data_IF_081888313277
#
_entry.id   IF_081888313277
#
_cell.length_a   1.000
_cell.length_b   1.000
_cell.length_c   1.000
_cell.angle_alpha   90.00
_cell.angle_beta   90.00
_cell.angle_gamma   90.00
#
_symmetry.space_group_name_H-M   'P 1'
#
loop_
_entity.id
_entity.type
_entity.pdbx_description
1 polymer ?
#
# COMPACT_ATOMS: atom_id res chain seq x y z
N UNK A 1 8.16 -10.39 -8.83
CA UNK A 1 8.07 -9.03 -9.67
C UNK A 1 9.40 -8.48 -8.89
N UNK A 2 9.71 -7.98 -7.85
CA UNK A 2 10.68 -7.18 -7.24
C UNK A 2 12.12 -6.85 -8.24
N UNK A 3 12.51 -8.11 -8.58
CA UNK A 3 13.92 -7.66 -9.51
C UNK A 3 13.53 -7.48 -10.95
N UNK A 4 12.21 -7.86 -11.45
CA UNK A 4 11.88 -7.34 -13.02
C UNK A 4 12.16 -6.05 -13.79
N UNK A 5 13.34 -6.03 -14.72
CA UNK A 5 13.34 -4.92 -15.14
C UNK A 5 12.18 -3.99 -15.55
N UNK A 6 10.67 -4.43 -15.21
CA UNK A 6 9.49 -3.76 -15.93
C UNK A 6 8.71 -3.06 -14.33
N UNK A 7 9.71 -2.85 -13.00
CA UNK A 7 9.20 -3.18 -12.27
C UNK A 7 10.22 -1.77 -11.34
N UNK A 8 8.91 -0.64 -10.89
CA UNK A 8 10.16 0.46 -10.22
C UNK A 8 10.05 0.70 -8.96
N UNK A 9 9.51 -0.56 -8.13
CA UNK A 9 9.83 -1.20 -6.96
C UNK A 9 8.57 -0.22 -5.85
N UNK A 10 8.55 -0.01 -4.79
CA UNK A 10 7.73 0.67 -3.76
C UNK A 10 7.02 2.26 -4.51
N UNK A 11 5.95 2.45 -4.30
CA UNK A 11 5.62 3.89 -4.07
C UNK A 11 6.16 4.96 -3.45
N UNK A 12 6.32 4.40 -2.59
CA UNK A 12 6.87 5.81 -1.32
C UNK A 12 7.93 6.67 -1.70
N UNK A 13 8.99 5.66 -2.51
CA UNK A 13 10.10 5.98 -3.34
C UNK A 13 10.17 7.41 -4.04
N UNK A 14 8.63 7.65 -4.55
CA UNK A 14 8.29 8.68 -5.71
C UNK A 14 7.53 9.46 -5.16
N UNK A 15 6.08 8.97 -4.39
CA UNK A 15 5.40 9.85 -4.05
C UNK A 15 4.98 9.41 -2.15
N UNK A 16 4.21 10.55 -1.44
CA UNK A 16 4.94 9.92 0.09
C UNK A 16 3.35 9.31 0.27
N UNK A 17 3.44 8.36 0.75
CA UNK A 17 2.48 7.65 1.09
C UNK A 17 1.90 7.72 2.18
N UNK A 18 0.37 7.67 2.89
CA UNK A 18 -0.09 7.77 4.09
C UNK A 18 -0.18 6.52 4.74
N UNK A 19 -0.55 5.22 4.40
CA UNK A 19 -1.17 3.98 4.48
C UNK A 19 -0.12 3.33 3.70
N UNK A 20 0.25 1.72 4.30
CA UNK A 20 0.54 0.96 3.73
C UNK A 20 -0.50 -0.42 4.22
N UNK A 21 -1.23 -1.13 3.03
CA UNK A 21 -2.10 -2.17 3.50
C UNK A 21 -1.05 -4.12 3.10
N UNK A 22 -0.45 -4.65 3.84
CA UNK A 22 0.12 -5.77 3.34
C UNK A 22 -0.64 -7.04 2.79
N UNK A 23 -0.64 -7.17 1.64
CA UNK A 23 -0.88 -8.94 1.36
C UNK A 23 -0.50 -8.54 -0.35
N UNK A 24 -0.72 -9.80 -0.55
CA UNK A 24 -0.98 -10.62 -1.97
C UNK A 24 -1.84 -11.59 -2.86
N UNK A 25 -2.82 -11.30 -2.35
CA UNK A 25 -3.86 -9.85 -2.31
C UNK A 25 -4.01 -10.12 -1.16
N UNK A 26 -4.16 -8.41 -0.32
CA UNK A 26 -4.54 -8.47 0.81
C UNK A 26 -5.96 -8.38 1.15
N UNK A 27 -6.62 -9.28 2.08
CA UNK A 27 -7.85 -9.73 2.50
C UNK A 27 -8.33 -8.38 2.68
N UNK A 28 -9.92 -8.86 2.38
CA UNK A 28 -11.14 -7.66 2.74
C UNK A 28 -11.08 -6.67 3.90
N UNK A 29 -11.12 -7.56 4.77
CA UNK A 29 -11.19 -6.74 6.18
C UNK A 29 -9.60 -5.82 6.15
N UNK A 30 -8.53 -6.16 5.96
CA UNK A 30 -7.43 -5.30 5.64
C UNK A 30 -7.24 -3.70 4.97
N UNK A 31 -8.46 -4.38 3.73
CA UNK A 31 -8.23 -3.24 3.17
C UNK A 31 -9.46 -2.30 3.79
N UNK A 32 -10.21 -2.89 3.73
CA UNK A 32 -11.08 -1.48 4.94
C UNK A 32 -11.06 -1.16 6.23
N UNK A 33 -9.58 -1.82 6.47
CA UNK A 33 -9.11 -1.18 7.96
C UNK A 33 -8.26 -0.11 7.87
N UNK A 34 -7.69 -0.59 6.47
CA UNK A 34 -6.51 0.51 5.51
C UNK A 34 -7.31 1.60 5.45
N UNK A 35 -8.63 1.94 4.76
CA UNK A 35 -9.61 2.79 4.49
C UNK A 35 -9.68 3.81 5.91
N UNK A 36 -9.62 2.80 6.75
CA UNK A 36 -10.57 3.35 8.35
C UNK A 36 -8.74 3.99 8.99
N UNK A 37 -7.66 3.87 8.36
CA UNK A 37 -6.43 4.31 8.95
C UNK A 37 -5.93 5.26 8.50
N UNK A 38 -6.23 5.81 7.49
CA UNK A 38 -5.98 6.76 6.26
C UNK A 38 -7.16 8.32 6.74
N UNK A 39 -8.60 7.70 6.95
CA UNK A 39 -9.55 8.43 7.55
C UNK A 39 -9.36 9.70 9.11
N UNK A 40 -8.83 8.13 9.85
CA UNK A 40 -7.52 8.93 10.82
C UNK A 40 -6.91 9.73 11.12
N UNK A 41 -6.51 10.07 9.53
CA UNK A 41 -5.04 10.56 9.70
C UNK A 41 -5.35 11.92 8.92
N UNK A 42 -6.58 12.63 8.49
CA UNK A 42 -6.77 13.50 7.89
C UNK A 42 -7.80 14.40 9.38
#
# INVERSE_FOLDING_TARGET
FESSYNVVGPYDKYLPVDVYIPGCPPKPESMIMGVVKALKRL
#
